data_IF_493277750495
#
_entry.id   IF_493277750495
#
_cell.length_a   1.000
_cell.length_b   1.000
_cell.length_c   1.000
_cell.angle_alpha   90.00
_cell.angle_beta   90.00
_cell.angle_gamma   90.00
#
_symmetry.space_group_name_H-M   'P 1'
#
loop_
_entity.id
_entity.type
_entity.pdbx_description
1 polymer ?
#
# COMPACT_ATOMS: atom_id res chain seq x y z
N UNK A 1 -12.27 -0.22 22.76
CA UNK A 1 -12.17 -0.41 24.32
C UNK A 1 -11.08 0.30 25.26
N UNK A 2 -11.49 0.60 25.91
CA UNK A 2 -10.69 1.35 27.41
C UNK A 2 -9.36 0.91 27.90
N UNK A 3 -8.48 1.65 27.92
CA UNK A 3 -7.26 1.45 28.74
C UNK A 3 -7.32 0.20 29.56
N UNK A 4 -8.29 0.55 30.39
CA UNK A 4 -8.84 -0.39 32.28
C UNK A 4 -9.23 -2.38 31.13
N UNK A 5 -9.69 -2.14 30.04
CA UNK A 5 -10.59 -3.77 29.65
C UNK A 5 -9.36 -4.27 29.20
N UNK A 6 -8.13 -3.31 28.13
CA UNK A 6 -7.17 -3.90 27.64
C UNK A 6 -6.29 -4.70 28.21
N UNK A 7 -6.26 -4.41 29.73
CA UNK A 7 -5.48 -5.29 30.70
C UNK A 7 -5.75 -6.84 31.23
N UNK A 8 -7.12 -6.79 31.25
CA UNK A 8 -8.10 -7.80 31.61
C UNK A 8 -8.17 -9.22 30.40
N UNK A 9 -7.10 -9.31 30.06
CA UNK A 9 -7.62 -10.54 28.99
C UNK A 9 -6.98 -11.90 29.81
N UNK A 10 -7.00 -11.97 31.12
CA UNK A 10 -6.29 -13.10 32.45
C UNK A 10 -7.44 -14.21 31.95
N UNK A 11 -8.51 -14.04 31.31
CA UNK A 11 -9.80 -14.72 31.01
C UNK A 11 -9.65 -15.81 30.17
N UNK A 12 -8.91 -15.31 29.37
CA UNK A 12 -8.58 -16.48 28.08
C UNK A 12 -7.45 -16.94 28.27
N UNK A 13 -6.33 -16.82 29.44
CA UNK A 13 -5.46 -17.68 29.59
C UNK A 13 -6.13 -18.78 30.51
N UNK A 14 -7.53 -18.85 31.61
CA UNK A 14 -8.21 -20.03 31.74
C UNK A 14 -8.11 -21.63 31.25
N UNK A 15 -6.88 -21.70 31.42
CA UNK A 15 -6.69 -23.45 31.50
C UNK A 15 -7.35 -24.63 30.66
N UNK A 16 -8.12 -24.29 29.70
CA UNK A 16 -8.80 -25.56 29.19
C UNK A 16 -8.92 -25.50 27.26
N UNK A 17 -9.17 -23.68 26.91
CA UNK A 17 -9.27 -23.51 25.19
C UNK A 17 -8.26 -23.93 24.65
N UNK A 18 -7.95 -25.36 24.35
CA UNK A 18 -6.54 -25.65 23.48
C UNK A 18 -6.52 -24.89 22.10
N UNK A 19 -7.89 -24.23 21.55
CA UNK A 19 -7.94 -23.33 20.87
C UNK A 19 -9.02 -22.81 20.56
N UNK A 20 -8.79 -21.15 21.39
CA UNK A 20 -10.20 -20.67 21.57
C UNK A 20 -10.90 -20.36 20.49
N UNK A 21 -9.94 -19.97 19.29
CA UNK A 21 -11.08 -19.81 17.89
C UNK A 21 -10.56 -20.36 17.09
N UNK A 22 -11.12 -22.30 16.47
CA UNK A 22 -10.12 -22.97 15.55
C UNK A 22 -11.14 -22.58 14.29
N UNK A 23 -12.37 -21.50 13.93
CA UNK A 23 -13.02 -21.48 12.89
C UNK A 23 -12.37 -19.69 12.54
N UNK A 24 -12.00 -19.13 13.28
CA UNK A 24 -11.53 -17.62 13.18
C UNK A 24 -10.88 -17.18 11.63
N UNK A 25 -11.23 -16.91 11.14
CA UNK A 25 -11.15 -16.49 9.63
C UNK A 25 -10.55 -14.43 9.17
N UNK A 26 -11.46 -13.62 10.15
CA UNK A 26 -10.97 -12.21 10.05
C UNK A 26 -10.93 -12.05 11.64
N UNK A 27 -9.67 -11.48 11.82
CA UNK A 27 -9.39 -10.88 12.96
C UNK A 27 -9.64 -8.97 13.13
N UNK A 28 -10.62 -8.43 13.51
CA UNK A 28 -10.75 -7.03 13.24
C UNK A 28 -10.75 -6.36 14.74
N UNK A 29 -9.66 -5.63 15.28
CA UNK A 29 -9.73 -4.61 16.44
C UNK A 29 -9.61 -3.38 16.48
N UNK A 30 -10.13 -3.04 17.10
CA UNK A 30 -10.23 -1.63 17.43
C UNK A 30 -9.52 -0.90 18.67
N UNK A 31 -8.34 -0.79 18.92
CA UNK A 31 -7.45 -0.51 19.55
C UNK A 31 -6.63 0.75 20.01
N UNK A 32 -6.62 1.01 21.05
CA UNK A 32 -5.69 2.98 21.31
C UNK A 32 -4.22 2.31 20.52
N UNK A 33 -3.43 1.10 21.03
CA UNK A 33 -2.37 0.72 20.51
C UNK A 33 -1.96 -0.31 20.10
N UNK A 34 -1.17 -0.78 19.52
CA UNK A 34 -0.99 -2.66 19.23
C UNK A 34 -0.04 -3.61 19.78
N UNK A 35 0.13 -3.04 21.09
CA UNK A 35 0.67 -3.82 22.28
C UNK A 35 -0.36 -4.84 22.58
N UNK A 36 -1.80 -4.06 22.95
CA UNK A 36 -3.00 -5.15 23.45
C UNK A 36 -2.70 -6.33 22.19
N UNK A 37 -2.70 -6.23 20.92
CA UNK A 37 -2.69 -7.16 19.72
C UNK A 37 -1.79 -7.97 19.92
N UNK A 38 -0.30 -7.75 20.04
CA UNK A 38 0.68 -9.15 20.26
C UNK A 38 0.16 -9.96 21.42
N UNK A 39 -0.37 -9.42 22.53
CA UNK A 39 -0.97 -9.87 23.67
C UNK A 39 -1.82 -11.34 23.49
N UNK A 40 -2.85 -10.48 22.24
CA UNK A 40 -4.06 -11.48 21.73
C UNK A 40 -3.75 -12.50 21.24
N UNK A 41 -3.18 -11.95 20.03
CA UNK A 41 -1.89 -12.93 18.88
C UNK A 41 -1.10 -14.04 19.47
N UNK A 42 -0.70 -13.59 20.64
CA UNK A 42 0.38 -15.00 21.27
C UNK A 42 -1.13 -15.89 22.30
N UNK A 43 -1.78 -15.47 22.64
CA UNK A 43 -2.53 -16.71 23.25
C UNK A 43 -3.67 -16.72 22.77
N UNK A 44 -3.47 -16.43 21.34
CA UNK A 44 -4.34 -17.21 20.11
C UNK A 44 -3.71 -18.85 20.05
N UNK A 45 -2.14 -19.06 20.07
CA UNK A 45 -1.03 -20.25 19.79
C UNK A 45 -1.33 -20.16 18.64
N UNK A 46 -0.94 -20.82 17.99
CA UNK A 46 -1.50 -22.24 16.60
C UNK A 46 -2.53 -21.94 16.16
N UNK A 47 -2.55 -20.69 15.62
CA UNK A 47 -4.31 -20.44 14.92
C UNK A 47 -4.69 -21.04 13.37
N UNK A 48 -5.13 -22.06 13.09
CA UNK A 48 -5.13 -22.56 12.03
C UNK A 48 -6.56 -21.88 10.96
N UNK A 49 -6.12 -20.30 10.57
CA UNK A 49 -6.64 -19.46 10.20
C UNK A 49 -6.38 -20.14 8.48
N UNK A 50 -7.73 -20.25 8.30
CA UNK A 50 -7.74 -21.00 6.62
C UNK A 50 -7.80 -19.74 5.76
N UNK A 51 -7.73 -18.56 6.04
CA UNK A 51 -7.50 -17.66 5.24
C UNK A 51 -7.43 -16.23 5.81
N UNK A 52 -6.74 -15.72 6.67
CA UNK A 52 -6.45 -14.77 7.17
C UNK A 52 -6.71 -13.37 7.26
N UNK A 53 -7.58 -12.62 7.87
CA UNK A 53 -7.53 -11.19 7.70
C UNK A 53 -7.67 -10.73 8.96
N UNK A 54 -6.59 -9.37 8.76
CA UNK A 54 -6.07 -8.86 10.10
C UNK A 54 -5.66 -7.28 10.35
N UNK A 55 -6.98 -6.96 10.61
CA UNK A 55 -7.02 -5.31 10.57
C UNK A 55 -6.99 -5.35 11.98
N UNK A 56 -6.03 -4.16 12.00
CA UNK A 56 -6.15 -2.97 13.14
C UNK A 56 -6.83 -1.52 13.06
N UNK A 57 -7.10 -1.15 13.90
CA UNK A 57 -7.89 0.33 14.02
C UNK A 57 -7.31 1.01 14.86
N UNK A 58 -6.95 2.09 14.92
CA UNK A 58 -6.00 2.73 15.71
C UNK A 58 -6.93 4.25 15.97
N UNK A 59 -6.47 4.13 17.41
CA UNK A 59 -7.18 5.53 18.66
C UNK A 59 -5.81 6.37 18.36
N UNK A 60 -4.74 5.76 18.45
CA UNK A 60 -3.61 6.87 19.35
C UNK A 60 -2.20 6.57 18.28
N UNK A 61 -1.22 7.58 18.62
CA UNK A 61 -0.22 7.13 17.97
C UNK A 61 0.63 5.58 18.06
N UNK A 62 1.08 4.92 17.31
CA UNK A 62 1.77 3.96 16.58
C UNK A 62 3.03 4.37 16.09
N UNK A 63 4.20 3.38 17.06
CA UNK A 63 5.96 3.48 16.55
C UNK A 63 5.50 2.25 15.95
N UNK A 64 6.64 2.58 14.83
CA UNK A 64 7.21 1.51 13.58
C UNK A 64 7.91 0.16 14.47
N UNK A 65 8.16 0.29 16.21
CA UNK A 65 8.38 -0.67 16.92
C UNK A 65 7.26 -1.76 17.01
N UNK A 66 6.67 -0.95 16.96
CA UNK A 66 4.90 -1.65 17.87
C UNK A 66 3.89 -2.29 16.38
N UNK A 67 4.53 -1.76 15.12
CA UNK A 67 4.40 -2.38 14.38
C UNK A 67 5.13 -4.15 13.92
N UNK A 68 6.55 -3.97 14.02
CA UNK A 68 7.21 -4.62 13.79
C UNK A 68 6.78 -6.22 15.10
N UNK A 69 6.46 -5.68 16.08
CA UNK A 69 6.29 -6.79 16.95
C UNK A 69 4.71 -7.23 16.50
N UNK A 70 3.79 -6.49 16.22
CA UNK A 70 2.76 -7.49 15.62
C UNK A 70 2.87 -8.27 14.93
N UNK A 71 4.12 -7.73 13.35
CA UNK A 71 4.31 -8.60 12.23
C UNK A 71 5.07 -9.81 13.09
N UNK A 72 5.74 -9.96 13.84
CA UNK A 72 6.79 -11.12 14.42
C UNK A 72 5.45 -11.78 14.71
N UNK A 73 4.32 -11.52 16.04
CA UNK A 73 3.49 -12.22 16.39
C UNK A 73 2.82 -12.83 15.56
N UNK A 74 2.15 -12.24 14.48
CA UNK A 74 1.82 -12.48 13.55
C UNK A 74 2.46 -13.65 12.71
N UNK A 75 3.99 -13.59 12.62
CA UNK A 75 4.88 -14.63 11.65
C UNK A 75 4.70 -15.89 12.95
N UNK A 76 5.05 -15.46 14.27
CA UNK A 76 5.08 -16.96 15.00
C UNK A 76 4.19 -17.60 15.42
N UNK A 77 2.80 -17.22 15.44
CA UNK A 77 1.57 -17.38 15.66
C UNK A 77 0.15 -17.88 14.57
N UNK A 78 0.84 -17.00 13.31
CA UNK A 78 0.00 -17.47 12.15
C UNK A 78 0.74 -18.43 10.98
N UNK A 79 -0.49 -19.48 10.64
CA UNK A 79 0.38 -20.36 9.04
C UNK A 79 1.16 -19.54 8.64
N UNK A 80 1.47 -19.38 7.74
CA UNK A 80 2.42 -18.62 6.79
C UNK A 80 1.38 -19.35 5.36
N UNK A 81 0.74 -20.23 5.15
CA UNK A 81 0.12 -20.27 4.34
C UNK A 81 -1.15 -19.75 3.94
N UNK A 82 -1.45 -19.17 4.89
CA UNK A 82 -2.69 -18.75 5.22
C UNK A 82 -3.04 -17.09 4.96
N UNK A 83 -2.41 -16.29 6.10
CA UNK A 83 -2.30 -14.84 5.97
C UNK A 83 -2.36 -13.94 4.86
N UNK A 84 -3.56 -13.23 4.70
CA UNK A 84 -2.99 -13.00 2.98
C UNK A 84 -4.02 -11.39 3.46
N UNK A 85 -4.20 -10.89 4.14
CA UNK A 85 -4.80 -9.33 4.64
C UNK A 85 -3.84 -9.32 5.49
N UNK A 86 -3.54 -8.05 5.46
CA UNK A 86 -2.79 -7.13 6.71
C UNK A 86 -3.46 -5.55 6.73
N UNK A 87 -3.80 -5.06 7.87
CA UNK A 87 -3.91 -3.60 7.38
C UNK A 87 -3.85 -3.05 8.87
N UNK A 88 -3.44 -1.89 8.86
CA UNK A 88 -2.73 -1.20 10.22
C UNK A 88 -3.41 0.47 9.56
N UNK A 89 -4.52 0.61 10.16
CA UNK A 89 -5.45 2.00 9.99
C UNK A 89 -5.70 2.70 11.14
N UNK A 90 -5.59 3.99 11.03
CA UNK A 90 -6.00 5.13 12.08
C UNK A 90 -6.53 5.78 11.02
N UNK A 91 -7.53 6.57 11.77
CA UNK A 91 -8.60 8.03 11.33
C UNK A 91 -7.42 9.17 11.45
N UNK A 92 -8.29 9.77 10.47
CA UNK A 92 -7.10 10.89 9.94
C UNK A 92 -7.53 12.00 10.87
N UNK A 93 -6.42 11.93 11.86
CA UNK A 93 -6.51 13.58 12.89
C UNK A 93 -5.09 13.94 12.34
N UNK A 94 -5.17 15.48 11.86
CA UNK A 94 -3.87 15.97 11.95
C UNK A 94 -2.87 16.35 12.44
N UNK A 95 -3.15 16.32 13.62
CA UNK A 95 -1.94 17.60 14.64
C UNK A 95 -1.24 17.20 15.00
N UNK A 96 -0.31 15.99 14.51
CA UNK A 96 0.63 15.46 14.64
C UNK A 96 2.21 15.85 14.03
N UNK A 97 3.08 15.72 14.98
CA UNK A 97 4.83 16.78 14.47
C UNK A 97 5.08 15.23 14.47
N UNK A 98 6.04 14.63 13.59
CA UNK A 98 6.31 13.29 12.98
C UNK A 98 7.89 13.98 13.35
N UNK A 99 8.87 12.67 14.08
CA UNK A 99 9.78 12.90 14.33
C UNK A 99 10.49 11.28 13.61
N UNK A 100 11.82 11.68 13.90
CA UNK A 100 12.98 10.29 13.50
C UNK A 100 12.46 9.11 14.13
N UNK A 101 12.15 9.13 15.14
CA UNK A 101 11.47 7.80 16.14
C UNK A 101 10.16 7.56 15.11
N UNK A 102 9.50 7.96 14.21
CA UNK A 102 8.35 7.31 13.10
C UNK A 102 8.92 6.87 12.42
N UNK A 103 10.03 6.83 11.81
CA UNK A 103 10.79 6.05 10.38
C UNK A 103 10.32 4.65 10.13
N UNK A 104 9.89 4.50 9.57
CA UNK A 104 9.33 3.14 8.94
C UNK A 104 10.04 2.56 7.95
N UNK A 105 10.71 1.89 8.01
CA UNK A 105 11.77 1.28 6.90
C UNK A 105 11.35 -0.37 6.94
N UNK A 106 11.76 -0.80 5.47
CA UNK A 106 11.77 -2.19 5.02
C UNK A 106 11.90 -3.34 6.09
N UNK A 107 12.83 -3.48 7.10
CA UNK A 107 13.08 -4.10 8.40
C UNK A 107 11.94 -4.22 9.93
N UNK A 108 10.94 -3.22 9.39
CA UNK A 108 9.86 -3.29 10.17
C UNK A 108 8.53 -4.25 9.31
N UNK A 109 9.16 -4.72 8.14
CA UNK A 109 8.03 -5.43 7.41
C UNK A 109 8.77 -7.01 7.65
N UNK A 110 10.21 -6.84 7.25
CA UNK A 110 10.92 -8.54 7.30
C UNK A 110 9.97 -9.74 7.46
N UNK A 111 9.47 -9.38 8.69
CA UNK A 111 8.53 -10.61 9.37
C UNK A 111 7.36 -11.44 8.33
N UNK A 112 6.57 -10.08 8.01
CA UNK A 112 5.45 -10.34 6.96
C UNK A 112 6.16 -10.51 5.87
N UNK A 113 7.09 -10.60 5.32
CA UNK A 113 7.95 -10.87 4.12
C UNK A 113 7.94 -12.50 3.49
N UNK A 114 7.45 -13.43 4.75
CA UNK A 114 8.05 -14.23 5.03
C UNK A 114 6.05 -15.07 4.92
N UNK A 115 5.09 -14.49 4.51
CA UNK A 115 3.70 -14.55 3.84
C UNK A 115 3.49 -14.14 2.47
N UNK A 116 3.96 -15.60 1.60
CA UNK A 116 3.97 -15.58 0.33
C UNK A 116 2.37 -15.84 -0.41
N UNK A 117 1.43 -16.30 0.55
CA UNK A 117 0.06 -16.21 0.06
C UNK A 117 -0.92 -14.20 -0.02
N UNK A 118 0.17 -13.98 1.00
CA UNK A 118 -0.15 -12.15 0.96
C UNK A 118 -0.94 -11.70 -0.02
N UNK A 119 -2.18 -11.08 0.38
CA UNK A 119 -2.90 -10.34 -1.05
C UNK A 119 -3.19 -8.74 -0.82
N UNK A 120 -3.64 -8.25 0.40
CA UNK A 120 -3.67 -6.96 0.38
C UNK A 120 -2.78 -6.55 1.81
N UNK A 121 -1.66 -5.85 1.46
CA UNK A 121 -1.18 -4.72 2.59
C UNK A 121 -1.53 -3.51 2.62
N UNK A 122 -2.03 -3.04 3.46
CA UNK A 122 -2.44 -1.30 3.71
C UNK A 122 -1.63 -0.94 5.20
N UNK A 123 -1.29 0.13 5.09
CA UNK A 123 -0.45 0.58 6.20
C UNK A 123 -1.24 2.44 6.14
N UNK A 124 -1.89 2.78 6.42
CA UNK A 124 -2.35 4.16 7.00
C UNK A 124 -2.71 4.54 8.11
N UNK A 125 -1.37 5.06 8.49
CA UNK A 125 -0.83 5.55 9.95
C UNK A 125 -0.18 6.69 9.68
N UNK A 126 0.18 7.19 10.51
CA UNK A 126 1.20 8.55 10.30
C UNK A 126 2.67 8.08 10.59
N UNK A 127 3.25 7.85 9.59
CA UNK A 127 4.68 7.47 10.16
C UNK A 127 5.77 7.63 8.67
N UNK A 128 6.94 8.21 8.58
CA UNK A 128 8.25 8.61 7.78
C UNK A 128 8.48 7.09 7.57
N UNK A 129 7.78 7.20 6.17
CA UNK A 129 8.18 5.83 5.22
C UNK A 129 9.19 6.03 4.43
N UNK A 130 10.25 5.45 4.57
CA UNK A 130 12.00 5.34 3.96
C UNK A 130 11.94 4.02 3.43
N UNK A 131 11.26 4.00 1.87
CA UNK A 131 11.57 2.96 0.90
C UNK A 131 12.52 3.40 -0.09
N UNK A 132 13.24 2.45 -0.81
CA UNK A 132 13.67 2.57 -1.87
C UNK A 132 13.42 1.15 -3.20
N UNK A 133 13.63 1.00 -4.22
CA UNK A 133 13.63 0.30 -5.52
C UNK A 133 13.76 -1.22 -4.95
N UNK A 134 14.88 -0.91 -4.40
CA UNK A 134 15.16 -2.41 -3.75
C UNK A 134 14.26 -2.89 -2.80
N UNK A 135 13.62 -2.08 -2.18
CA UNK A 135 12.47 -2.88 -0.63
C UNK A 135 11.44 -3.19 -1.12
N UNK A 136 10.48 -2.49 -2.65
CA UNK A 136 9.97 -3.16 -3.40
C UNK A 136 10.01 -3.95 -4.16
N UNK A 137 11.37 -4.32 -4.24
CA UNK A 137 11.57 -5.98 -4.90
C UNK A 137 11.39 -6.70 -4.32
N UNK A 138 12.17 -6.53 -2.84
CA UNK A 138 12.16 -7.76 -1.39
C UNK A 138 10.67 -7.82 -1.73
N UNK A 139 9.32 -6.86 -1.21
CA UNK A 139 7.94 -6.96 -1.14
C UNK A 139 7.57 -7.49 -2.19
N UNK A 140 7.77 -7.48 -3.56
CA UNK A 140 7.08 -7.90 -5.06
C UNK A 140 7.59 -9.41 -4.53
N UNK A 141 8.83 -9.52 -5.00
CA UNK A 141 9.44 -11.37 -4.94
C UNK A 141 8.74 -11.83 -3.46
N UNK A 142 8.62 -11.29 -2.87
CA UNK A 142 7.87 -12.21 -1.25
C UNK A 142 6.20 -12.41 -1.28
N UNK A 143 5.96 -11.10 -1.91
CA UNK A 143 4.05 -11.14 -2.33
C UNK A 143 4.17 -11.04 -3.66
N UNK A 144 4.11 -12.67 -4.56
CA UNK A 144 3.88 -12.56 -6.00
C UNK A 144 2.44 -12.28 -6.65
N UNK A 145 1.14 -12.72 -5.16
CA UNK A 145 0.02 -12.65 -5.14
C UNK A 145 -0.79 -11.67 -5.08
N UNK A 146 -0.12 -10.25 -4.79
CA UNK A 146 -0.57 -8.76 -4.32
C UNK A 146 -1.33 -8.45 -5.28
N UNK A 147 -2.66 -8.17 -4.68
CA UNK A 147 -3.64 -7.26 -5.48
C UNK A 147 -4.21 -6.06 -4.84
N UNK A 148 -3.62 -5.59 -3.74
CA UNK A 148 -3.69 -4.14 -2.79
C UNK A 148 -2.49 -4.05 -2.09
N UNK A 149 -2.03 -2.94 -2.78
CA UNK A 149 -0.74 -2.55 -2.00
C UNK A 149 -1.21 -0.89 -1.76
N UNK A 150 -1.44 -0.18 -0.26
CA UNK A 150 -1.82 0.85 0.37
C UNK A 150 -0.66 1.05 1.29
N UNK A 151 0.49 2.24 1.14
CA UNK A 151 1.24 2.83 1.93
C UNK A 151 1.22 4.36 1.99
N UNK A 152 0.66 4.33 3.19
CA UNK A 152 0.26 6.27 3.52
C UNK A 152 -0.53 6.86 2.80
N UNK A 153 -1.73 5.92 2.38
CA UNK A 153 -2.37 6.07 1.87
C UNK A 153 -3.82 8.09 2.47
N UNK A 154 -3.71 7.68 3.39
CA UNK A 154 -4.51 8.69 3.72
C UNK A 154 -3.23 10.40 4.74
N UNK A 155 -1.74 10.16 4.67
CA UNK A 155 -0.80 10.92 5.08
C UNK A 155 -0.05 11.65 4.83
N UNK A 156 0.05 10.88 3.38
CA UNK A 156 1.41 10.90 2.26
C UNK A 156 2.64 10.33 3.17
N UNK A 157 4.05 10.98 2.06
CA UNK A 157 5.51 10.69 2.80
C UNK A 157 5.77 11.87 3.40
N UNK A 158 6.91 12.33 4.28
CA UNK A 158 7.28 13.22 4.62
C UNK A 158 8.80 13.05 4.39
N UNK A 159 9.49 12.35 3.62
CA UNK A 159 10.65 12.10 3.14
C UNK A 159 10.62 12.39 1.42
N UNK A 160 11.42 12.91 0.35
CA UNK A 160 11.65 12.70 -1.16
C UNK A 160 11.79 11.46 -0.95
N UNK A 161 10.82 11.18 -1.74
CA UNK A 161 10.65 9.24 -2.41
C UNK A 161 12.16 9.11 -3.07
N UNK A 162 12.31 7.52 -2.63
CA UNK A 162 13.78 7.38 -3.50
C UNK A 162 13.14 6.46 -4.24
N UNK A 163 11.81 5.44 -4.56
CA UNK A 163 11.27 4.96 -5.35
C UNK A 163 11.12 5.90 -6.91
N UNK A 164 11.16 4.92 -7.72
CA UNK A 164 11.13 5.37 -9.08
C UNK A 164 10.32 4.73 -10.21
N UNK A 165 10.19 4.62 -11.47
CA UNK A 165 9.36 4.02 -12.62
C UNK A 165 9.80 2.80 -12.40
N UNK A 166 11.66 2.51 -12.12
CA UNK A 166 12.02 1.20 -12.57
C UNK A 166 11.58 0.00 -10.86
N UNK A 167 11.42 0.74 -10.10
CA UNK A 167 11.25 -0.20 -8.84
C UNK A 167 9.09 -0.40 -8.72
N UNK A 168 8.62 0.76 -9.37
CA UNK A 168 7.22 0.08 -9.66
C UNK A 168 6.62 -0.76 -10.83
N UNK A 169 7.67 -0.42 -12.20
CA UNK A 169 7.64 -1.55 -12.92
C UNK A 169 7.88 -2.73 -12.38
N UNK A 170 8.89 -2.92 -12.04
CA UNK A 170 9.37 -4.46 -11.18
C UNK A 170 8.45 -5.01 -10.19
N UNK A 171 7.72 -4.39 -8.75
CA UNK A 171 6.75 -4.30 -8.53
C UNK A 171 5.32 -5.02 -9.70
N UNK A 172 5.00 -4.27 -10.31
CA UNK A 172 3.62 -4.59 -11.19
C UNK A 172 4.37 -6.22 -11.96
N UNK A 173 5.53 -6.41 -12.44
CA UNK A 173 5.88 -7.46 -12.91
C UNK A 173 6.20 -8.54 -12.26
N UNK A 174 5.86 -8.42 -10.67
CA UNK A 174 6.13 -9.55 -10.13
C UNK A 174 4.75 -9.85 -9.68
N UNK A 175 3.87 -9.09 -9.43
CA UNK A 175 3.06 -9.00 -8.49
C UNK A 175 1.64 -8.88 -10.00
N UNK A 176 1.49 -9.65 -10.52
CA UNK A 176 0.78 -9.54 -12.40
C UNK A 176 -1.21 -9.25 -11.86
N UNK A 177 -1.48 -9.68 -10.36
CA UNK A 177 -2.98 -9.41 -9.90
C UNK A 177 -2.68 -8.48 -8.77
N UNK A 178 -1.62 -7.45 -9.07
CA UNK A 178 -2.49 -6.11 -8.59
C UNK A 178 -3.65 -5.09 -9.25
N UNK A 179 -4.22 -5.02 -8.58
CA UNK A 179 -5.21 -3.81 -9.10
C UNK A 179 -5.63 -2.50 -8.21
N UNK A 180 -5.04 -2.41 -7.12
CA UNK A 180 -4.49 -1.00 -6.35
C UNK A 180 -3.26 -0.73 -5.79
N UNK A 181 -2.89 0.47 -6.17
CA UNK A 181 -1.45 0.55 -5.56
C UNK A 181 -1.30 1.80 -4.94
N UNK A 182 -1.00 2.37 -3.87
CA UNK A 182 -1.07 3.53 -3.00
C UNK A 182 0.28 4.05 -2.81
N UNK A 183 1.64 4.92 -3.23
CA UNK A 183 2.66 4.96 -2.86
C UNK A 183 3.14 6.29 -3.34
N UNK A 184 4.22 6.75 -2.31
CA UNK A 184 5.31 7.72 -3.47
C UNK A 184 6.34 7.24 -4.43
N UNK A 185 6.72 8.32 -5.01
CA UNK A 185 7.77 8.03 -6.12
C UNK A 185 8.09 9.24 -6.61
N UNK A 186 9.53 9.07 -7.04
CA UNK A 186 9.82 10.55 -7.95
C UNK A 186 9.87 10.26 -9.25
N UNK A 187 8.98 10.97 -9.97
CA UNK A 187 8.19 10.69 -11.12
C UNK A 187 10.04 10.96 -12.06
N UNK A 188 10.09 11.89 -11.58
CA UNK A 188 11.17 12.81 -12.40
C UNK A 188 12.66 11.92 -13.26
N UNK A 189 12.79 10.60 -12.84
CA UNK A 189 13.47 9.58 -12.90
C UNK A 189 13.13 8.80 -14.03
N UNK A 190 13.30 8.99 -15.25
CA UNK A 190 12.08 8.11 -16.06
C UNK A 190 13.51 6.96 -16.35
N UNK A 191 13.41 6.39 -15.82
CA UNK A 191 14.31 4.99 -15.53
C UNK A 191 13.27 3.91 -15.72
N UNK A 192 12.15 3.78 -16.69
CA UNK A 192 10.95 2.27 -16.30
C UNK A 192 11.46 1.87 -17.24
N UNK A 193 12.78 1.90 -18.49
CA UNK A 193 13.30 0.95 -19.51
C UNK A 193 14.12 -0.41 -18.81
N UNK A 194 14.15 0.31 -17.60
CA UNK A 194 15.78 -0.81 -16.70
C UNK A 194 14.53 -2.07 -16.55
N UNK A 195 13.52 -1.92 -16.33
CA UNK A 195 13.06 -2.90 -15.59
C UNK A 195 11.92 -3.32 -17.29
N UNK A 196 11.24 -2.33 -18.05
CA UNK A 196 10.37 -3.04 -19.53
C UNK A 196 11.38 -3.66 -19.98
N UNK A 197 12.56 -3.35 -20.33
CA UNK A 197 13.15 -4.08 -20.98
C UNK A 197 14.47 -5.49 -20.82
N UNK A 198 13.53 -6.06 -19.66
CA UNK A 198 14.44 -7.67 -19.13
C UNK A 198 13.37 -8.41 -20.11
N UNK A 199 14.10 -9.74 -20.11
CA UNK A 199 13.66 -10.88 -20.62
C UNK A 199 12.22 -11.33 -19.94
N UNK A 200 10.98 -11.70 -20.57
CA UNK A 200 9.66 -12.01 -20.17
C UNK A 200 9.40 -10.71 -19.49
N UNK A 201 9.40 -9.31 -19.17
CA UNK A 201 8.75 -8.48 -19.10
C UNK A 201 7.33 -8.51 -19.49
N UNK A 202 5.89 -8.78 -19.01
CA UNK A 202 4.86 -7.94 -19.26
C UNK A 202 4.49 -7.26 -18.57
N UNK A 203 3.65 -5.96 -19.01
CA UNK A 203 2.75 -5.60 -18.48
C UNK A 203 2.02 -5.80 -17.85
N UNK A 204 1.35 -4.96 -16.40
CA UNK A 204 0.09 -5.70 -15.68
C UNK A 204 -0.68 -4.95 -16.87
N UNK A 205 -1.74 -6.06 -16.57
CA UNK A 205 -2.98 -6.20 -17.08
C UNK A 205 -4.50 -5.76 -16.41
N UNK A 206 -3.97 -5.38 -14.88
CA UNK A 206 -5.23 -5.86 -14.01
C UNK A 206 -5.17 -4.13 -13.17
N UNK A 207 -3.92 -3.88 -12.84
CA UNK A 207 -3.71 -2.53 -12.36
C UNK A 207 -4.46 -1.68 -12.49
N UNK A 208 -5.98 -1.30 -11.96
CA UNK A 208 -6.78 0.06 -12.15
C UNK A 208 -6.35 1.03 -11.40
N UNK A 209 -5.97 1.63 -10.27
CA UNK A 209 -6.36 2.78 -9.71
C UNK A 209 -4.35 2.80 -8.97
N UNK A 210 -3.77 3.85 -9.00
CA UNK A 210 -2.80 4.28 -8.47
C UNK A 210 -2.78 5.71 -8.17
N UNK A 211 -2.52 5.55 -6.51
CA UNK A 211 -2.60 6.90 -5.84
C UNK A 211 -0.52 7.18 -5.69
N UNK A 212 -0.75 8.45 -5.93
CA UNK A 212 0.78 8.53 -6.34
C UNK A 212 1.03 9.70 -4.70
N UNK A 213 0.21 9.73 -3.74
CA UNK A 213 0.31 10.41 -2.43
C UNK A 213 1.09 11.84 -3.05
N UNK A 214 2.21 11.91 -2.10
CA UNK A 214 3.16 12.90 -2.49
C UNK A 214 4.24 13.04 -2.95
N UNK A 215 4.09 11.89 -4.24
CA UNK A 215 4.77 12.13 -5.15
C UNK A 215 5.85 12.85 -5.48
N UNK A 216 6.94 13.03 -6.21
CA UNK A 216 7.44 13.93 -7.02
C UNK A 216 6.94 14.36 -8.41
N UNK A 217 6.29 15.08 -8.61
CA UNK A 217 5.82 15.36 -10.27
C UNK A 217 6.44 16.47 -11.04
N UNK A 218 6.48 15.71 -12.37
CA UNK A 218 7.23 17.23 -13.25
C UNK A 218 6.54 17.12 -14.43
N UNK A 219 6.76 16.02 -15.23
CA UNK A 219 6.39 16.17 -16.51
C UNK A 219 5.18 14.66 -16.60
N UNK A 220 4.23 15.74 -17.42
CA UNK A 220 2.58 14.40 -17.14
C UNK A 220 2.86 13.61 -18.41
N UNK A 221 3.51 14.04 -19.49
CA UNK A 221 3.94 12.78 -20.76
C UNK A 221 5.10 12.17 -20.42
N UNK A 222 6.10 12.09 -19.40
CA UNK A 222 6.90 11.05 -19.34
C UNK A 222 5.90 10.15 -18.14
N UNK A 223 5.43 10.95 -17.35
CA UNK A 223 4.31 10.61 -16.26
C UNK A 223 3.59 9.03 -16.81
N UNK A 224 2.78 9.88 -18.13
CA UNK A 224 1.82 8.61 -18.33
C UNK A 224 2.69 8.05 -19.37
N UNK A 225 3.47 8.04 -20.14
CA UNK A 225 4.25 7.13 -20.92
C UNK A 225 4.83 6.00 -20.38
N UNK A 226 5.14 6.51 -18.78
CA UNK A 226 5.76 4.93 -17.97
C UNK A 226 4.90 4.41 -17.50
N UNK A 227 3.88 5.08 -17.27
CA UNK A 227 2.26 4.98 -16.04
C UNK A 227 2.01 3.73 -18.16
N UNK A 228 1.72 4.02 -18.30
CA UNK A 228 1.05 3.44 -20.09
C UNK A 228 2.35 1.93 -20.30
N UNK A 229 3.30 2.36 -20.28
CA UNK A 229 4.25 1.52 -20.36
C UNK A 229 4.65 -0.42 -19.27
N UNK A 230 4.03 0.28 -18.23
CA UNK A 230 3.73 -0.72 -17.36
C UNK A 230 2.34 -1.24 -17.06
N UNK A 231 1.21 -0.63 -16.97
CA UNK A 231 0.11 -0.46 -16.73
C UNK A 231 -1.22 -0.13 -17.10
N UNK A 232 -1.21 -0.38 -18.78
CA UNK A 232 -1.92 0.31 -19.98
C UNK A 232 -3.57 0.54 -19.43
N UNK A 233 -3.96 -0.40 -18.55
CA UNK A 233 -5.38 -0.63 -18.31
C UNK A 233 -5.35 0.51 -17.18
N UNK A 234 -4.84 1.73 -16.43
CA UNK A 234 -5.01 2.36 -15.26
C UNK A 234 -6.08 3.55 -15.40
N UNK A 235 -7.38 3.10 -14.77
CA UNK A 235 -8.48 3.93 -14.90
C UNK A 235 -8.57 5.10 -14.19
N UNK A 236 -8.05 5.09 -13.08
CA UNK A 236 -7.91 6.37 -11.73
C UNK A 236 -6.72 6.60 -11.37
N UNK A 237 -6.62 7.81 -11.28
CA UNK A 237 -5.27 8.11 -10.57
C UNK A 237 -5.44 9.37 -9.71
N UNK A 238 -5.16 9.27 -8.64
CA UNK A 238 -4.83 10.17 -7.42
C UNK A 238 -4.04 10.34 -7.03
N UNK A 239 -3.92 11.63 -6.32
CA UNK A 239 -2.62 12.13 -5.56
C UNK A 239 -3.28 13.06 -4.78
N UNK A 240 -2.18 13.33 -3.40
CA UNK A 240 -2.15 14.85 -2.81
C UNK A 240 -0.72 14.86 -2.14
N UNK A 241 -0.65 16.06 -2.51
CA UNK A 241 0.53 17.10 -1.84
C UNK A 241 0.41 17.21 -0.44
N UNK A 242 0.87 16.89 0.48
CA UNK A 242 0.83 17.90 2.24
C UNK A 242 2.17 18.66 1.73
N UNK A 243 1.56 19.88 2.24
CA UNK A 243 2.57 21.36 2.64
C UNK A 243 3.18 20.87 3.96
N UNK A 244 4.67 20.72 4.08
CA UNK A 244 4.97 20.44 4.96
C UNK A 244 6.24 21.99 4.95
N UNK A 245 5.70 22.76 5.57
CA UNK A 245 6.34 24.01 5.46
C UNK A 245 8.00 23.93 6.31
N UNK A 246 8.03 22.94 6.65
CA UNK A 246 9.65 22.56 7.25
C UNK A 246 10.35 21.75 6.18
N UNK A 247 10.37 21.57 4.61
CA UNK A 247 10.75 20.84 4.13
C UNK A 247 10.52 21.71 3.01
N UNK A 248 12.26 22.46 2.56
CA UNK A 248 12.21 23.44 1.40
C UNK A 248 12.03 22.75 0.12
N UNK A 249 11.50 21.16 0.14
CA UNK A 249 11.43 20.10 -0.87
C UNK A 249 10.47 20.09 -1.09
N UNK A 250 9.49 21.28 -0.80
CA UNK A 250 7.75 21.19 -0.49
C UNK A 250 7.60 21.85 -2.05
N UNK A 251 8.21 21.93 -3.28
CA UNK A 251 7.55 22.01 -4.44
C UNK A 251 5.93 20.88 -4.07
N UNK A 252 4.98 21.34 -3.40
CA UNK A 252 3.74 20.73 -3.73
C UNK A 252 3.69 21.87 -5.38
N UNK A 253 3.50 20.57 -5.98
CA UNK A 253 2.56 20.85 -7.92
C UNK A 253 1.74 22.33 -7.16
N UNK A 254 1.43 23.36 -7.13
CA UNK A 254 0.50 24.33 -7.12
C UNK A 254 -0.90 23.75 -7.10
N UNK A 255 -0.90 22.98 -8.01
CA UNK A 255 -2.06 22.13 -8.74
C UNK A 255 -2.09 20.93 -9.03
N UNK A 256 -1.75 19.52 -7.95
CA UNK A 256 -1.83 18.93 -7.81
C UNK A 256 -2.79 17.57 -9.17
N UNK A 257 -4.16 18.48 -8.77
CA UNK A 257 -5.35 18.14 -9.58
C UNK A 257 -5.05 18.38 -11.19
N UNK A 258 -4.61 19.58 -11.57
CA UNK A 258 -4.38 19.68 -13.19
C UNK A 258 -3.31 18.49 -13.45
N UNK A 259 -2.33 18.62 -12.98
CA UNK A 259 -1.25 17.53 -13.75
C UNK A 259 -1.91 16.03 -13.54
N UNK A 260 -2.86 15.37 -12.47
CA UNK A 260 -3.44 14.42 -12.91
C UNK A 260 -4.65 14.44 -14.06
N UNK A 261 -4.85 15.55 -13.87
CA UNK A 261 -6.11 15.35 -15.23
C UNK A 261 -5.29 15.68 -16.28
N UNK A 262 -4.48 16.18 -16.58
CA UNK A 262 -3.56 15.98 -17.85
C UNK A 262 -2.68 15.17 -18.45
N UNK A 263 -2.39 13.94 -16.88
CA UNK A 263 -1.95 12.79 -16.83
C UNK A 263 -3.13 11.53 -17.73
N UNK A 264 -4.40 11.79 -17.01
CA UNK A 264 -5.25 10.97 -17.48
C UNK A 264 -5.64 11.32 -18.86
N UNK A 265 -5.86 12.36 -19.21
CA UNK A 265 -6.29 12.71 -20.70
C UNK A 265 -5.19 12.40 -21.64
N UNK A 266 -3.43 12.37 -21.41
CA UNK A 266 -2.62 11.51 -21.75
C UNK A 266 -2.66 10.16 -22.18
N UNK A 267 -3.34 9.44 -21.15
CA UNK A 267 -3.42 8.22 -20.83
C UNK A 267 -4.32 7.42 -21.92
N UNK A 268 -5.81 8.16 -21.67
CA UNK A 268 -6.47 8.09 -22.29
C UNK A 268 -6.26 7.91 -23.79
N UNK A 269 -5.90 9.35 -24.76
CA UNK A 269 -4.83 9.18 -25.82
C UNK A 269 -4.45 7.82 -26.12
N UNK A 270 -3.34 7.63 -25.44
CA UNK A 270 -2.92 6.37 -25.43
C UNK A 270 -3.20 5.61 -25.83
N UNK A 271 -3.96 4.69 -24.62
CA UNK A 271 -5.10 3.20 -24.90
C UNK A 271 -5.93 3.51 -26.07
N UNK A 272 -6.39 4.49 -26.49
CA UNK A 272 -7.10 5.38 -27.97
C UNK A 272 -6.64 4.64 -29.17
N UNK A 273 -4.94 5.13 -29.49
CA UNK A 273 -4.01 4.98 -30.25
C UNK A 273 -3.04 3.67 -30.36
N UNK A 274 -3.12 3.49 -29.11
CA UNK A 274 -1.97 2.07 -28.82
C UNK A 274 -2.55 0.88 -28.84
N UNK A 275 -3.88 0.92 -28.43
CA UNK A 275 -4.73 -0.39 -27.93
C UNK A 275 -6.62 0.00 -28.48
N UNK A 276 -6.23 0.33 -30.14
CA UNK A 276 -7.81 0.40 -30.41
C UNK A 276 -8.58 -0.97 -30.75
N UNK A 277 -7.88 -2.33 -30.68
CA UNK A 277 -8.84 -3.49 -30.99
C UNK A 277 -9.14 -3.89 -29.99
N UNK A 278 -8.29 -3.33 -28.29
CA UNK A 278 -9.17 -3.56 -27.15
C UNK A 278 -10.21 -2.88 -26.56
N UNK A 279 -10.00 -1.68 -27.28
CA UNK A 279 -11.05 -0.35 -26.63
C UNK A 279 -11.97 -0.07 -28.09
N UNK A 280 -12.34 -0.99 -28.64
CA UNK A 280 -12.85 -0.11 -30.11
C UNK A 280 -14.54 0.06 -29.48
N UNK A 281 -14.76 -0.28 -28.31
CA UNK A 281 -16.57 -0.10 -27.78
C UNK A 281 -15.90 1.44 -27.14
N UNK A 282 -14.92 2.26 -27.20
CA UNK A 282 -14.44 3.50 -26.35
C UNK A 282 -15.03 4.50 -27.81
N UNK A 283 -14.56 4.26 -29.13
CA UNK A 283 -14.93 4.99 -30.09
C UNK A 283 -16.57 5.46 -29.83
N UNK A 284 -17.36 4.23 -29.91
CA UNK A 284 -18.81 4.62 -29.92
C UNK A 284 -19.28 5.55 -28.45
N UNK A 285 -18.73 5.83 -27.75
CA UNK A 285 -18.81 6.83 -26.37
C UNK A 285 -18.27 7.97 -26.00
N UNK A 286 -18.24 8.68 -28.01
CA UNK A 286 -17.81 10.08 -28.07
C UNK A 286 -17.93 11.36 -26.70
N UNK A 287 -16.75 11.49 -26.08
CA UNK A 287 -16.69 12.93 -25.42
C UNK A 287 -17.10 12.50 -24.32
N UNK A 288 -17.91 11.80 -23.65
CA UNK A 288 -18.85 11.89 -22.50
C UNK A 288 -18.73 10.66 -21.35
N UNK A 289 -17.14 10.72 -21.33
CA UNK A 289 -16.63 10.13 -19.79
C UNK A 289 -16.59 11.12 -18.54
N UNK A 290 -17.73 11.66 -18.04
CA UNK A 290 -17.33 12.01 -17.08
C UNK A 290 -17.08 10.94 -15.70
N UNK A 291 -15.92 11.18 -15.14
CA UNK A 291 -15.38 10.46 -14.65
C UNK A 291 -16.45 10.24 -12.86
N UNK A 292 -17.16 9.59 -12.53
CA UNK A 292 -17.95 8.82 -11.52
C UNK A 292 -16.86 8.93 -10.53
N UNK A 293 -16.03 10.02 -9.80
CA UNK A 293 -16.00 9.82 -8.88
C UNK A 293 -16.39 9.05 -7.76
N UNK A 294 -16.27 8.07 -7.59
CA UNK A 294 -16.85 7.11 -6.37
C UNK A 294 -16.57 7.78 -4.53
N UNK A 295 -17.44 8.16 -4.31
CA UNK A 295 -17.25 8.61 -3.18
C UNK A 295 -16.31 7.80 -1.62
#
# INVERSE_FOLDING_TARGET
>A
MDKETSEDLGFLQAASLHYPFPSLQLLSLMVPSLTPCVKLIQMMRTCRLTRTTAVFHLTDRVFPSEISDVFTALYEHCSLATLQVVEIRRRNNRDWDLSDEDAFHLDHLQPLLRFPGMRSFTISTPLIVDMANDDLRAIADAWPLLVTLLLMDDWGFVNLPEVTWAGVAYLLWKCPQLMILSLSLDSRIDDVALTTSLPSFRPNMRLRFVSVTDSVLDDAEVFAHSLFAIAPLVIGIDGWGHKNELLEISVPMANSFAFLDQVELLLWELRRTRMRDHFAFLDAYGEFFVIVYLP
#
